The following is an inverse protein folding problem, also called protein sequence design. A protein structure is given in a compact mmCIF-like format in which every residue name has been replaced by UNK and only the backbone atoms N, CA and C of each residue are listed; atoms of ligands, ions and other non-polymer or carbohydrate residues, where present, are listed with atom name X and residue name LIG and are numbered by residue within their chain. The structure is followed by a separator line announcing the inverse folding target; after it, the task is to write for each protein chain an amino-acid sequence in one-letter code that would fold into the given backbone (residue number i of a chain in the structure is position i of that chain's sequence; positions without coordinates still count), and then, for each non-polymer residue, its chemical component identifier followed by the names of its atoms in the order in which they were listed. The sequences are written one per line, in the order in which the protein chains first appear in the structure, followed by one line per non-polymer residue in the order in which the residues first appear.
data_IF_062356494378
#
_entry.id   IF_062356494378
#
_cell.length_a   1.000
_cell.length_b   1.000
_cell.length_c   1.000
_cell.angle_alpha   90.00
_cell.angle_beta   90.00
_cell.angle_gamma   90.00
#
_symmetry.space_group_name_H-M   'P 1'
#
loop_
_entity.id
_entity.type
_entity.pdbx_description
1 polymer ?
#
# COMPACT_ATOMS: atom_id res chain seq x y z
N UNK A 1 11.65 -21.24 10.46
CA UNK A 1 9.80 -21.89 10.21
C UNK A 1 9.36 -21.18 11.27
N UNK A 2 9.69 -21.63 12.52
CA UNK A 2 9.40 -20.85 13.75
C UNK A 2 9.20 -19.62 13.89
N UNK A 3 9.83 -18.29 13.35
CA UNK A 3 9.59 -17.05 13.24
C UNK A 3 8.22 -17.23 12.18
N UNK A 4 7.87 -17.93 11.07
CA UNK A 4 7.13 -17.89 10.37
C UNK A 4 5.63 -17.66 10.55
N UNK A 5 5.74 -18.76 11.55
CA UNK A 5 4.77 -19.22 12.71
C UNK A 5 4.32 -18.35 13.85
N UNK A 6 4.98 -17.95 14.23
CA UNK A 6 4.85 -16.73 15.03
C UNK A 6 4.39 -15.96 14.24
N UNK A 7 4.45 -15.31 13.49
CA UNK A 7 4.54 -14.59 12.43
C UNK A 7 3.24 -14.32 12.13
N UNK A 8 2.62 -15.51 12.04
CA UNK A 8 1.32 -16.52 11.44
C UNK A 8 0.25 -16.35 12.24
N UNK A 9 0.41 -16.05 13.61
CA UNK A 9 -0.10 -16.12 15.05
C UNK A 9 -0.72 -14.97 15.22
N UNK A 10 -0.03 -13.40 14.94
CA UNK A 10 -0.50 -12.63 14.61
C UNK A 10 -1.37 -12.23 13.84
N UNK A 11 -1.37 -12.71 12.13
CA UNK A 11 -1.84 -12.27 11.23
C UNK A 11 -3.24 -13.43 11.40
N UNK A 12 -3.33 -14.53 11.51
CA UNK A 12 -4.47 -15.40 12.47
C UNK A 12 -5.38 -14.40 12.94
N UNK A 13 -4.63 -14.21 14.63
CA UNK A 13 -5.89 -13.48 15.43
C UNK A 13 -6.35 -12.05 14.76
N UNK A 14 -5.39 -11.37 13.71
CA UNK A 14 -5.89 -10.40 13.09
C UNK A 14 -7.00 -10.28 12.04
N UNK A 15 -6.57 -11.68 11.75
CA UNK A 15 -7.70 -11.99 10.64
C UNK A 15 -9.58 -12.39 11.20
N UNK A 16 -8.86 -13.19 12.30
CA UNK A 16 -10.50 -13.47 13.00
C UNK A 16 -10.91 -12.15 13.93
N UNK A 17 -10.32 -11.10 14.57
CA UNK A 17 -10.90 -10.23 14.77
C UNK A 17 -11.24 -9.11 13.81
N UNK A 18 -10.62 -9.28 13.00
CA UNK A 18 -11.47 -8.53 11.44
C UNK A 18 -12.80 -9.39 11.16
N UNK A 19 -12.63 -10.67 11.27
CA UNK A 19 -14.08 -11.72 11.14
C UNK A 19 -15.25 -11.36 11.74
N UNK A 20 -14.57 -10.81 13.21
CA UNK A 20 -15.39 -10.88 14.30
C UNK A 20 -15.72 -9.59 13.89
N UNK A 21 -15.61 -8.31 13.70
CA UNK A 21 -16.11 -7.21 13.29
C UNK A 21 -16.88 -7.16 12.52
N UNK A 22 -16.57 -7.63 11.32
CA UNK A 22 -17.77 -8.04 10.00
C UNK A 22 -18.89 -8.27 10.79
N UNK A 23 -18.79 -9.81 11.24
CA UNK A 23 -19.84 -10.36 11.57
C UNK A 23 -20.47 -9.46 12.64
N UNK A 24 -20.11 -8.91 13.61
CA UNK A 24 -20.85 -7.76 14.42
C UNK A 24 -21.49 -6.74 13.22
N UNK A 25 -21.06 -6.23 12.74
CA UNK A 25 -21.81 -5.45 11.81
C UNK A 25 -22.50 -5.86 11.13
N UNK A 26 -22.40 -7.01 10.31
CA UNK A 26 -23.75 -7.99 9.65
C UNK A 26 -24.65 -8.27 10.95
N UNK A 27 -24.68 -8.37 11.57
CA UNK A 27 -25.59 -8.91 12.83
C UNK A 27 -26.61 -7.54 12.87
N UNK A 28 -25.31 -6.36 13.09
CA UNK A 28 -26.30 -4.90 13.19
C UNK A 28 -27.37 -4.85 12.19
N UNK A 29 -27.07 -5.06 10.73
CA UNK A 29 -27.51 -4.56 9.48
C UNK A 29 -28.88 -5.40 9.91
N UNK A 30 -28.74 -7.15 10.51
CA UNK A 30 -29.83 -7.67 10.48
C UNK A 30 -30.87 -6.86 11.47
N UNK A 31 -30.47 -6.09 12.69
CA UNK A 31 -31.18 -6.01 13.70
C UNK A 31 -30.69 -4.69 14.82
N UNK A 32 -30.00 -3.77 14.42
CA UNK A 32 -29.95 -3.07 15.06
C UNK A 32 -29.44 -2.54 16.21
N UNK A 33 -28.50 -3.33 16.99
CA UNK A 33 -28.72 -3.75 18.10
C UNK A 33 -27.19 -3.44 18.87
N UNK A 34 -27.47 -2.42 20.04
CA UNK A 34 -26.04 -2.00 20.57
C UNK A 34 -24.91 -2.95 20.85
N UNK A 35 -25.48 -4.26 21.15
CA UNK A 35 -24.34 -5.56 21.59
C UNK A 35 -23.51 -5.48 20.48
N UNK A 36 -23.65 -5.46 18.96
CA UNK A 36 -23.08 -5.84 17.90
C UNK A 36 -22.32 -4.74 17.48
N UNK A 37 -22.88 -3.41 17.94
CA UNK A 37 -21.43 -2.40 17.82
C UNK A 37 -20.39 -2.43 19.02
N UNK A 38 -20.72 -2.93 20.36
CA UNK A 38 -19.99 -2.47 21.26
C UNK A 38 -18.83 -4.00 21.22
N UNK A 39 -19.30 -5.18 20.49
CA UNK A 39 -18.70 -6.45 19.80
C UNK A 39 -17.42 -5.49 18.77
N UNK A 40 -18.41 -4.76 17.79
CA UNK A 40 -17.33 -4.81 16.81
C UNK A 40 -16.30 -3.46 17.45
N UNK A 41 -16.82 -2.47 18.25
CA UNK A 41 -15.37 -1.83 18.78
C UNK A 41 -14.45 -2.51 19.85
N UNK A 42 -14.98 -3.89 20.70
CA UNK A 42 -13.93 -4.35 21.36
C UNK A 42 -13.43 -4.84 20.38
N UNK A 43 -13.69 -5.61 19.08
CA UNK A 43 -12.80 -6.17 18.17
C UNK A 43 -11.41 -5.19 17.39
N UNK A 44 -12.22 -3.46 17.71
CA UNK A 44 -11.22 -2.75 16.80
C UNK A 44 -10.46 -2.28 17.82
N UNK A 45 -10.39 -2.11 19.68
CA UNK A 45 -9.55 -2.39 20.30
C UNK A 45 -8.40 -3.38 20.41
N UNK A 46 -8.54 -4.60 20.19
CA UNK A 46 -7.96 -5.49 20.31
C UNK A 46 -6.95 -5.28 18.64
N UNK A 47 -7.96 -5.01 17.65
CA UNK A 47 -6.73 -4.56 16.87
C UNK A 47 -5.45 -3.60 16.58
N UNK A 48 -5.79 -2.58 17.10
CA UNK A 48 -4.65 -1.51 17.89
C UNK A 48 -3.62 -2.15 17.80
N UNK A 49 -3.35 -3.25 18.53
CA UNK A 49 -1.53 -3.44 18.56
C UNK A 49 -1.18 -4.54 17.77
N UNK A 50 -2.13 -4.82 17.17
CA UNK A 50 -1.75 -5.80 16.00
C UNK A 50 -1.47 -5.26 14.71
N UNK A 51 -2.44 -4.53 14.32
CA UNK A 51 -1.95 -4.29 12.84
C UNK A 51 -2.74 -2.50 12.62
N UNK A 52 -2.04 -1.58 12.67
CA UNK A 52 -2.53 -0.25 13.25
C UNK A 52 -3.05 0.46 11.73
N UNK A 53 -2.71 0.07 10.73
CA UNK A 53 -3.33 0.44 9.68
C UNK A 53 -4.85 -0.33 9.03
N UNK A 54 -5.05 -1.61 9.70
CA UNK A 54 -6.00 -2.70 9.35
C UNK A 54 -7.16 -1.29 10.77
N UNK A 55 -6.97 -1.20 11.47
CA UNK A 55 -7.15 -0.78 12.70
C UNK A 55 -7.96 0.59 11.95
N UNK A 56 -6.82 1.01 11.93
CA UNK A 56 -7.56 2.65 11.33
C UNK A 56 -8.72 2.68 10.15
N UNK A 57 -7.97 1.62 8.91
CA UNK A 57 -9.47 0.96 8.06
C UNK A 57 -10.81 0.54 8.83
N UNK A 58 -10.50 -0.21 9.76
CA UNK A 58 -11.55 -0.79 9.92
C UNK A 58 -12.30 0.60 11.17
N UNK A 59 -11.69 1.50 11.88
CA UNK A 59 -12.45 2.56 12.25
C UNK A 59 -13.07 3.57 11.12
N UNK A 60 -12.56 3.95 10.46
CA UNK A 60 -13.58 4.36 9.04
C UNK A 60 -14.47 3.61 8.60
N UNK A 61 -14.33 2.04 8.37
CA UNK A 61 -15.27 1.31 7.92
C UNK A 61 -16.86 1.05 8.75
N UNK A 62 -16.25 0.94 10.14
CA UNK A 62 -17.81 0.65 10.94
C UNK A 62 -18.66 1.91 10.70
N UNK A 63 -18.32 2.80 10.88
CA UNK A 63 -19.12 4.04 11.21
C UNK A 63 -20.01 4.18 9.68
N UNK A 64 -19.15 4.14 8.32
CA UNK A 64 -20.06 3.94 7.24
C UNK A 64 -20.71 2.65 7.14
N UNK A 65 -20.32 1.38 7.20
CA UNK A 65 -21.33 0.43 7.37
C UNK A 65 -22.50 0.32 8.51
N UNK A 66 -22.18 1.38 9.65
CA UNK A 66 -23.71 2.13 10.10
C UNK A 66 -24.83 2.85 9.46
N UNK A 67 -24.11 3.48 8.36
CA UNK A 67 -24.70 4.30 7.49
C UNK A 67 -25.81 4.05 6.59
N UNK A 68 -24.88 2.79 5.94
CA UNK A 68 -25.34 1.72 4.75
C UNK A 68 -26.27 0.78 5.18
N UNK A 69 -26.89 0.90 6.62
CA UNK A 69 -27.47 -0.62 7.20
C UNK A 69 -29.19 -0.17 6.11
N UNK A 70 -29.87 -1.29 6.06
CA UNK A 70 -30.89 -1.33 5.45
C UNK A 70 -32.39 -0.93 6.10
N UNK A 71 -32.19 -1.70 7.30
CA UNK A 71 -33.28 -1.58 8.22
C UNK A 71 -33.51 -0.15 9.06
N UNK A 72 -32.76 1.34 8.69
CA UNK A 72 -32.78 1.96 9.80
C UNK A 72 -33.64 3.06 8.65
N UNK A 73 -34.81 4.18 9.62
CA UNK A 73 -35.01 5.13 9.30
C UNK A 73 -33.52 6.10 9.16
N UNK A 74 -33.98 7.63 8.85
CA UNK A 74 -33.17 8.17 9.08
C UNK A 74 -32.46 8.88 10.04
N UNK A 75 -33.66 9.41 11.04
CA UNK A 75 -32.83 9.55 12.59
C UNK A 75 -32.01 8.54 13.23
N UNK A 76 -32.31 7.62 13.37
CA UNK A 76 -31.95 6.64 13.89
C UNK A 76 -30.63 6.26 13.53
N UNK A 77 -30.40 5.82 12.03
CA UNK A 77 -29.07 5.79 11.37
C UNK A 77 -28.35 6.96 11.08
N UNK A 78 -28.40 8.17 11.36
CA UNK A 78 -27.92 9.27 11.86
C UNK A 78 -27.32 9.06 13.13
N UNK A 79 -28.24 8.86 14.57
CA UNK A 79 -27.69 8.67 15.61
C UNK A 79 -26.48 7.63 16.09
N UNK A 80 -27.11 6.43 15.12
CA UNK A 80 -26.53 4.89 15.54
C UNK A 80 -24.71 5.64 14.69
N UNK A 81 -24.51 5.91 13.79
CA UNK A 81 -23.42 6.15 12.60
C UNK A 81 -22.32 7.44 13.55
N UNK A 82 -23.58 9.01 14.36
CA UNK A 82 -22.66 9.47 15.12
C UNK A 82 -22.00 8.73 16.48
N UNK A 83 -22.54 7.97 16.94
CA UNK A 83 -22.17 7.21 17.70
C UNK A 83 -20.96 6.23 18.13
N UNK A 84 -20.82 5.46 16.30
CA UNK A 84 -20.34 4.89 15.77
C UNK A 84 -18.81 5.77 15.47
N UNK A 85 -19.20 6.17 14.98
CA UNK A 85 -18.00 7.78 14.23
C UNK A 85 -17.33 7.87 15.45
N UNK A 86 -17.86 8.41 16.34
CA UNK A 86 -17.47 9.17 18.04
C UNK A 86 -16.82 7.89 18.99
N UNK A 87 -16.78 6.78 18.55
CA UNK A 87 -16.24 5.97 19.48
C UNK A 87 -15.14 5.54 18.43
N UNK A 88 -15.45 5.50 17.10
CA UNK A 88 -13.95 5.02 16.63
C UNK A 88 -12.57 6.64 16.31
N UNK A 89 -13.60 7.77 16.38
CA UNK A 89 -12.75 8.83 16.83
C UNK A 89 -11.52 9.12 18.11
N UNK A 90 -12.41 8.49 19.19
CA UNK A 90 -11.89 8.54 20.27
C UNK A 90 -10.40 7.37 20.76
N UNK A 91 -10.79 6.24 19.96
CA UNK A 91 -9.90 4.98 19.84
C UNK A 91 -8.43 5.42 18.87
N UNK A 92 -9.21 6.53 17.93
CA UNK A 92 -8.04 7.09 17.33
C UNK A 92 -7.38 8.11 17.72
N UNK A 93 -8.26 8.83 18.27
CA UNK A 93 -7.18 9.99 19.06
C UNK A 93 -6.30 9.62 20.74
N UNK A 94 -6.88 8.58 21.06
CA UNK A 94 -6.09 7.74 22.02
C UNK A 94 -4.92 6.82 21.84
N UNK A 95 -4.57 6.74 20.82
CA UNK A 95 -3.25 6.00 20.10
C UNK A 95 -2.38 7.25 20.13
N UNK A 96 -2.68 8.32 20.40
CA UNK A 96 -1.58 9.36 20.10
C UNK A 96 -0.99 9.67 18.64
N UNK A 97 -0.66 8.55 17.52
CA UNK A 97 -0.69 9.50 16.26
C UNK A 97 -1.84 10.22 15.52
N UNK A 98 -3.35 10.26 16.08
CA UNK A 98 -4.24 11.02 15.35
C UNK A 98 -3.89 12.12 16.00
N UNK A 99 -3.86 12.11 16.96
CA UNK A 99 -3.34 14.00 16.99
C UNK A 99 -1.89 14.60 16.73
N UNK A 100 -0.83 14.04 17.95
CA UNK A 100 0.48 14.08 17.14
C UNK A 100 1.15 14.01 16.08
N UNK A 101 0.72 13.20 15.04
CA UNK A 101 0.64 12.95 13.29
C UNK A 101 0.30 14.30 12.53
N UNK A 102 -1.39 14.80 13.64
CA UNK A 102 -2.12 15.96 12.55
C UNK A 102 -1.22 17.14 12.88
N UNK A 103 -0.99 16.96 14.13
CA UNK A 103 -0.01 18.25 14.82
C UNK A 103 1.00 18.25 14.43
N UNK A 104 2.37 17.58 13.69
CA UNK A 104 3.05 17.48 12.68
C UNK A 104 3.37 18.17 11.58
N UNK A 105 2.48 18.96 11.01
CA UNK A 105 2.06 19.68 10.27
C UNK A 105 2.41 19.07 8.76
N UNK A 106 2.29 17.96 8.34
CA UNK A 106 1.99 17.13 7.61
C UNK A 106 1.25 16.67 6.67
N UNK A 107 0.14 16.52 8.01
CA UNK A 107 -1.42 15.96 7.78
C UNK A 107 -1.61 14.53 7.39
N UNK A 108 -2.27 13.89 7.33
CA UNK A 108 -2.72 11.83 6.99
C UNK A 108 -1.77 11.84 5.98
N UNK A 109 -2.25 13.01 4.77
CA UNK A 109 -1.27 12.64 3.24
C UNK A 109 0.17 12.33 3.05
N UNK A 110 0.96 13.24 3.86
CA UNK A 110 2.08 13.37 4.02
C UNK A 110 2.59 12.19 4.82
N UNK A 111 1.81 11.74 5.89
CA UNK A 111 1.91 10.47 6.72
C UNK A 111 1.78 8.69 5.68
N UNK A 112 0.76 9.08 4.58
CA UNK A 112 0.46 7.64 4.14
C UNK A 112 1.49 7.79 3.12
N UNK A 113 2.11 8.94 2.61
CA UNK A 113 3.23 9.18 1.41
C UNK A 113 4.63 8.82 2.06
N UNK A 114 4.93 9.30 3.32
CA UNK A 114 6.24 9.11 4.03
C UNK A 114 6.43 7.51 4.08
N UNK A 115 5.20 7.28 4.55
CA UNK A 115 5.06 5.39 5.33
C UNK A 115 5.37 4.93 3.65
N UNK A 116 4.60 5.03 2.70
CA UNK A 116 5.07 4.67 1.34
C UNK A 116 6.51 4.59 0.89
N UNK A 117 7.05 5.66 1.29
CA UNK A 117 8.39 6.07 0.53
C UNK A 117 9.36 5.08 1.10
N UNK A 118 9.28 5.14 2.85
CA UNK A 118 9.81 4.01 3.81
C UNK A 118 9.69 2.71 3.38
N UNK A 119 8.42 2.31 2.61
CA UNK A 119 8.76 0.93 2.78
C UNK A 119 9.03 0.76 1.30
N UNK A 120 8.89 1.32 0.33
CA UNK A 120 9.70 1.75 -0.98
C UNK A 120 11.50 1.45 -1.05
N UNK A 121 11.83 2.01 -0.55
CA UNK A 121 13.22 2.08 0.58
C UNK A 121 14.08 0.92 1.19
N UNK A 122 13.11 0.49 1.69
CA UNK A 122 13.22 -1.22 2.62
C UNK A 122 13.76 -2.04 2.02
N UNK A 123 13.49 -1.73 0.44
CA UNK A 123 13.44 -3.44 -0.28
C UNK A 123 13.62 -3.06 -1.54
N UNK A 124 14.05 -4.43 -2.15
CA UNK A 124 14.27 -4.33 -3.34
C UNK A 124 13.35 -4.55 -4.74
N UNK A 125 12.40 -4.12 -3.98
CA UNK A 125 11.02 -4.41 -4.91
C UNK A 125 10.01 -2.86 -5.14
N UNK A 126 10.89 -2.17 -4.81
CA UNK A 126 9.89 -0.78 -4.88
C UNK A 126 9.31 -0.43 -6.12
N UNK A 127 8.14 0.02 -6.33
CA UNK A 127 7.68 0.33 -7.83
C UNK A 127 7.11 1.48 -7.75
N UNK A 128 7.55 2.42 -7.08
CA UNK A 128 8.15 3.68 -7.07
C UNK A 128 9.10 4.31 -7.06
N UNK A 129 9.04 5.59 -8.26
CA UNK A 129 10.32 6.76 -7.64
C UNK A 129 10.39 6.67 -6.22
N UNK A 130 11.57 7.28 -6.00
CA UNK A 130 11.78 7.62 -4.99
C UNK A 130 12.01 9.29 -4.67
N UNK A 131 11.26 9.75 -4.03
CA UNK A 131 11.16 11.66 -4.37
C UNK A 131 11.89 12.25 -3.10
N UNK A 132 13.38 12.88 -3.69
CA UNK A 132 14.42 13.27 -3.18
C UNK A 132 14.03 14.51 -2.87
N UNK A 133 13.60 15.12 -2.17
CA UNK A 133 13.40 16.46 -1.64
C UNK A 133 14.76 17.24 -1.83
N UNK A 134 14.57 18.47 -2.57
CA UNK A 134 16.29 18.76 -2.99
C UNK A 134 15.62 20.33 -3.33
N UNK A 135 16.61 21.40 -2.40
CA UNK A 135 16.82 22.59 -2.69
C UNK A 135 17.73 22.89 -3.52
N UNK A 136 17.85 24.44 -4.06
CA UNK A 136 18.70 24.97 -4.88
C UNK A 136 20.11 25.23 -4.25
N UNK A 137 21.20 24.92 -4.49
CA UNK A 137 22.41 24.57 -3.58
C UNK A 137 22.47 23.46 -3.12
N UNK A 138 21.56 22.48 -2.89
CA UNK A 138 21.93 20.94 -2.05
C UNK A 138 22.75 19.76 -3.22
N UNK A 139 23.63 19.42 -2.19
CA UNK A 139 24.36 18.76 -2.73
C UNK A 139 24.22 16.88 -2.55
N UNK A 140 23.99 16.43 -4.07
CA UNK A 140 23.59 15.54 -3.14
C UNK A 140 24.65 13.91 -3.57
N UNK A 141 25.56 13.07 -3.07
CA UNK A 141 26.08 12.03 -3.74
C UNK A 141 25.75 10.96 -4.09
N UNK A 142 26.21 10.31 -5.15
CA UNK A 142 25.07 8.88 -5.49
C UNK A 142 26.27 8.02 -4.78
N UNK A 143 25.82 6.64 -3.93
CA UNK A 143 26.76 6.12 -3.00
C UNK A 143 27.84 5.10 -4.04
N UNK A 144 28.44 5.14 -3.91
CA UNK A 144 29.36 3.72 -4.31
C UNK A 144 29.18 2.72 -3.76
N UNK A 145 29.36 1.69 -4.32
CA UNK A 145 29.46 0.11 -3.80
C UNK A 145 30.68 -0.21 -3.07
N UNK A 146 30.55 -0.68 -1.45
CA UNK A 146 31.57 -0.77 -0.58
C UNK A 146 32.77 -1.72 -1.99
N UNK A 147 33.79 -1.19 -1.99
CA UNK A 147 35.01 -1.81 -2.58
C UNK A 147 34.69 -3.02 -2.44
N UNK A 148 34.58 -3.97 -3.46
CA UNK A 148 34.86 -5.75 -3.14
C UNK A 148 36.04 -6.05 -2.83
N UNK A 149 36.13 -6.64 -1.80
CA UNK A 149 37.34 -7.01 -0.96
C UNK A 149 38.32 -7.72 -1.72
N UNK A 150 39.26 -7.64 -1.98
CA UNK A 150 40.31 -7.24 -2.97
C UNK A 150 40.59 -6.38 -3.96
N UNK A 151 39.68 -5.51 -4.49
CA UNK A 151 40.10 -4.67 -5.52
C UNK A 151 40.79 -3.02 -4.57
N UNK A 152 42.38 -3.44 -4.43
CA UNK A 152 43.31 -1.83 -4.87
C UNK A 152 42.35 -0.77 -6.24
N UNK A 153 41.59 -0.45 -6.01
CA UNK A 153 40.96 0.84 -6.65
C UNK A 153 42.36 1.98 -6.84
N UNK A 154 43.17 2.29 -6.98
CA UNK A 154 44.28 3.76 -7.22
C UNK A 154 43.06 4.99 -6.69
N UNK A 155 43.15 5.57 -5.99
CA UNK A 155 42.47 6.78 -5.63
C UNK A 155 42.32 7.82 -6.58
N UNK A 156 41.72 8.01 -7.97
CA UNK A 156 42.11 8.75 -9.01
C UNK A 156 41.02 9.07 -9.75
N UNK A 157 40.23 9.98 -9.38
CA UNK A 157 39.30 10.54 -10.34
C UNK A 157 38.74 11.76 -9.26
N UNK A 158 38.65 13.14 -9.58
CA UNK A 158 37.59 13.70 -8.16
C UNK A 158 36.40 13.49 -9.45
N UNK A 159 35.36 13.43 -8.40
CA UNK A 159 34.22 12.94 -8.65
C UNK A 159 33.49 13.95 -10.00
N UNK A 160 33.28 13.09 -10.68
CA UNK A 160 32.26 14.20 -11.92
C UNK A 160 31.28 15.04 -11.46
N UNK A 161 31.30 16.20 -10.95
CA UNK A 161 29.62 17.09 -10.82
C UNK A 161 28.90 16.86 -11.63
N UNK A 162 27.91 16.73 -11.17
CA UNK A 162 26.31 16.73 -12.67
C UNK A 162 25.39 17.73 -11.65
N UNK A 163 25.24 18.59 -12.62
CA UNK A 163 24.10 19.70 -12.30
C UNK A 163 22.54 19.45 -12.85
N UNK A 164 21.88 19.51 -12.23
CA UNK A 164 20.44 19.30 -12.49
C UNK A 164 19.59 20.45 -12.09
N UNK A 165 17.95 20.61 -12.69
CA UNK A 165 17.11 21.36 -11.81
C UNK A 165 16.45 20.74 -11.12
N UNK A 166 15.78 21.28 -10.05
CA UNK A 166 14.75 20.93 -8.98
C UNK A 166 13.34 20.22 -10.51
N UNK A 167 13.14 18.88 -9.85
CA UNK A 167 12.51 17.96 -10.86
C UNK A 167 12.76 17.29 -11.47
N UNK A 168 13.97 17.29 -12.10
CA UNK A 168 14.96 16.08 -12.61
C UNK A 168 14.74 14.96 -12.06
N UNK A 169 14.46 14.21 -12.94
CA UNK A 169 14.34 12.38 -12.74
C UNK A 169 15.99 12.06 -12.67
N UNK A 170 16.65 11.25 -11.85
CA UNK A 170 17.81 11.12 -11.38
C UNK A 170 17.82 9.19 -11.76
N UNK A 171 18.60 8.94 -12.69
CA UNK A 171 18.13 7.03 -12.51
C UNK A 171 20.15 6.63 -12.31
N UNK A 172 20.24 6.26 -11.28
CA UNK A 172 21.48 6.04 -10.55
C UNK A 172 21.56 4.29 -11.46
N UNK A 173 23.16 4.41 -12.77
CA UNK A 173 23.11 3.49 -13.60
C UNK A 173 24.95 3.34 -13.39
N UNK A 174 24.80 2.24 -13.98
CA UNK A 174 26.68 1.58 -14.01
C UNK A 174 26.75 1.82 -15.75
N UNK A 175 25.64 1.64 -16.65
CA UNK A 175 25.85 1.79 -18.03
C UNK A 175 24.75 2.77 -18.45
N UNK A 176 24.78 3.36 -19.26
CA UNK A 176 24.17 4.25 -19.95
C UNK A 176 23.20 3.21 -20.96
N UNK A 177 21.65 3.65 -20.56
CA UNK A 177 20.88 3.00 -21.96
C UNK A 177 21.32 3.75 -23.67
N UNK A 178 21.03 2.58 -24.05
CA UNK A 178 20.80 2.92 -25.68
C UNK A 178 19.64 3.89 -25.68
N UNK A 179 18.57 3.78 -25.45
CA UNK A 179 17.88 4.67 -25.61
C UNK A 179 17.45 5.61 -24.16
N UNK A 180 17.93 6.63 -23.82
CA UNK A 180 17.86 7.58 -22.57
C UNK A 180 16.60 8.26 -22.73
N UNK A 181 15.55 8.60 -21.60
CA UNK A 181 14.21 8.59 -21.47
C UNK A 181 14.18 10.07 -21.25
N UNK A 182 13.66 11.35 -21.87
CA UNK A 182 13.78 12.21 -21.67
C UNK A 182 13.46 13.05 -20.55
N UNK A 183 14.25 13.81 -19.93
CA UNK A 183 13.92 14.71 -18.96
C UNK A 183 14.53 13.65 -17.56
N UNK A 184 15.53 12.80 -17.96
CA UNK A 184 15.87 11.72 -17.08
C UNK A 184 17.54 11.88 -16.79
N UNK A 185 18.11 12.54 -15.88
CA UNK A 185 19.71 12.32 -15.83
C UNK A 185 20.12 11.33 -15.43
N UNK A 186 21.16 10.65 -16.13
CA UNK A 186 21.91 9.02 -15.89
C UNK A 186 22.98 9.59 -15.06
N UNK A 187 22.81 9.11 -13.56
CA UNK A 187 24.50 9.38 -12.88
C UNK A 187 24.86 8.25 -12.27
N UNK A 188 26.09 7.99 -12.18
CA UNK A 188 26.88 7.25 -11.67
C UNK A 188 27.22 6.63 -10.42
N UNK A 189 27.29 5.47 -9.71
CA UNK A 189 27.98 5.68 -8.69
C UNK A 189 29.38 6.59 -8.19
N UNK A 190 29.04 7.21 -7.26
CA UNK A 190 30.01 8.20 -7.02
C UNK A 190 30.03 9.66 -7.35
N UNK A 191 29.26 10.08 -8.63
CA UNK A 191 29.11 11.19 -8.94
C UNK A 191 28.49 12.05 -7.46
N UNK A 192 28.73 13.14 -8.05
CA UNK A 192 28.13 14.49 -6.87
C UNK A 192 26.93 15.59 -7.79
N UNK A 193 25.79 15.38 -7.78
CA UNK A 193 24.81 15.94 -8.06
C UNK A 193 24.02 17.02 -7.35
N UNK A 194 24.32 18.25 -8.31
CA UNK A 194 24.36 19.59 -7.52
C UNK A 194 22.85 20.08 -8.05
N UNK A 195 22.32 20.50 -7.17
CA UNK A 195 20.53 21.07 -7.63
C UNK A 195 20.96 22.41 -8.19
N UNK A 196 20.80 22.95 -9.04
CA UNK A 196 20.80 24.47 -9.69
C UNK A 196 21.63 24.38 -10.91
N UNK A 197 21.86 25.81 -11.49
CA UNK A 197 22.48 25.88 -12.50
C UNK A 197 24.05 26.20 -12.41
N UNK A 198 24.56 25.54 -13.54
CA UNK A 198 25.68 25.57 -13.67
C UNK A 198 26.93 26.43 -13.27
N UNK A 199 26.56 27.49 -12.53
CA UNK A 199 27.17 28.47 -11.16
C UNK A 199 27.15 28.10 -9.86
N UNK A 200 26.57 26.87 -9.54
CA UNK A 200 26.21 26.89 -8.27
C UNK A 200 27.78 25.71 -7.91
N UNK A 201 28.24 26.31 -6.91
CA UNK A 201 28.97 25.02 -6.13
C UNK A 201 28.91 24.19 -5.56
N UNK A 202 29.46 23.15 -5.51
CA UNK A 202 28.67 21.99 -4.52
C UNK A 202 29.27 22.45 -3.33
N UNK A 203 28.69 21.98 -2.28
CA UNK A 203 28.51 22.16 -1.05
C UNK A 203 29.73 21.78 0.14
N UNK A 204 30.29 21.29 1.11
CA UNK A 204 31.70 21.01 1.87
C UNK A 204 30.87 19.55 1.59
N UNK A 205 31.85 18.91 2.03
CA UNK A 205 31.49 17.26 2.19
C UNK A 205 30.70 16.66 3.08
N UNK A 206 30.70 17.29 4.39
CA UNK A 206 30.13 17.49 5.87
C UNK A 206 28.66 17.85 5.41
N UNK A 207 27.98 18.52 4.68
CA UNK A 207 26.82 18.85 4.15
C UNK A 207 26.64 18.07 3.13
N UNK A 208 26.94 17.48 2.64
CA UNK A 208 26.03 16.28 1.65
C UNK A 208 25.26 15.20 1.90
N UNK A 209 24.02 15.35 1.15
CA UNK A 209 22.86 14.60 1.54
C UNK A 209 23.33 12.93 0.31
N UNK A 210 23.42 12.14 1.11
CA UNK A 210 23.59 10.83 0.36
C UNK A 210 22.07 10.47 -0.25
N UNK A 211 22.27 10.03 -1.40
CA UNK A 211 20.92 9.16 -1.96
C UNK A 211 20.83 8.00 -1.05
N UNK A 212 19.57 7.60 -1.66
CA UNK A 212 18.96 6.11 -0.91
C UNK A 212 19.69 5.05 -2.01
N UNK A 213 20.49 4.30 -1.43
CA UNK A 213 21.11 3.71 -2.45
C UNK A 213 19.90 2.55 -2.99
N UNK A 214 19.99 2.78 -4.07
CA UNK A 214 18.49 1.65 -4.68
C UNK A 214 19.74 0.38 -4.44
N UNK A 215 19.45 -1.12 -4.86
CA UNK A 215 19.62 -2.47 -4.80
C UNK A 215 20.23 -2.63 -6.38
N UNK A 216 21.52 -3.13 -6.17
CA UNK A 216 22.42 -3.36 -7.35
C UNK A 216 22.00 -4.04 -8.67
N UNK A 217 20.90 -4.19 -8.88
CA UNK A 217 20.37 -4.87 -9.86
C UNK A 217 19.47 -3.72 -10.78
N UNK A 218 18.82 -2.49 -10.46
CA UNK A 218 17.60 -1.94 -11.05
C UNK A 218 17.70 -0.79 -11.18
N UNK A 219 18.91 -0.37 -10.55
CA UNK A 219 19.07 1.14 -10.65
C UNK A 219 18.45 1.71 -9.50
N UNK A 220 18.76 2.79 -8.88
CA UNK A 220 18.18 4.19 -8.15
C UNK A 220 17.21 5.11 -9.07
N UNK A 221 15.80 5.15 -9.42
CA UNK A 221 15.19 6.28 -9.27
C UNK A 221 14.97 6.60 -8.43
N UNK A 222 15.48 7.93 -8.15
CA UNK A 222 15.36 9.43 -7.11
C UNK A 222 14.51 9.94 -8.13
N UNK A 223 13.27 10.62 -8.10
CA UNK A 223 13.11 11.90 -8.58
C UNK A 223 13.37 13.02 -7.18
N UNK A 224 14.07 14.11 -8.03
CA UNK A 224 14.26 15.27 -7.16
C UNK A 224 12.47 16.27 -7.33
N UNK A 225 12.11 16.23 -6.19
CA UNK A 225 11.09 17.13 -5.51
C UNK A 225 11.15 18.68 -5.28
N UNK A 226 11.41 19.26 -5.71
CA UNK A 226 11.65 20.79 -5.23
C UNK A 226 11.22 20.70 -4.09
N UNK A 227 11.78 20.91 -2.58
CA UNK A 227 11.42 21.41 -1.31
C UNK A 227 10.97 22.28 -1.52
N UNK A 228 9.54 22.08 -1.22
CA UNK A 228 8.63 23.44 -1.25
C UNK A 228 8.73 24.26 -0.29
N UNK A 229 8.70 25.39 -0.02
CA UNK A 229 8.61 25.81 1.34
C UNK A 229 7.88 25.44 2.24
N UNK A 230 8.51 25.16 3.77
CA UNK A 230 8.14 24.46 4.85
C UNK A 230 6.40 25.30 4.80
N UNK A 231 5.55 24.05 4.48
CA UNK A 231 3.82 24.44 4.31
C UNK A 231 3.54 24.26 3.16
N UNK A 232 4.11 23.49 2.02
CA UNK A 232 3.58 23.29 0.21
C UNK A 232 2.69 22.19 0.26
N UNK A 233 1.68 22.36 0.71
CA UNK A 233 0.63 21.59 1.04
C UNK A 233 0.19 20.84 -0.33
N UNK A 234 -0.10 22.36 -1.43
CA UNK A 234 -0.66 22.08 -2.59
C UNK A 234 0.03 20.96 -3.85
N UNK A 235 1.43 20.94 -3.97
CA UNK A 235 1.79 19.74 -4.72
C UNK A 235 1.67 18.01 -3.88
N UNK A 236 1.19 17.64 -2.22
CA UNK A 236 0.87 16.27 -1.82
C UNK A 236 -0.71 16.05 -2.27
N UNK A 237 -1.63 16.57 -2.52
CA UNK A 237 -2.56 15.87 -2.98
C UNK A 237 -2.09 15.38 -4.45
N UNK A 238 -2.10 15.72 -5.31
CA UNK A 238 -2.25 15.44 -7.06
C UNK A 238 -0.90 14.61 -6.95
N UNK A 239 0.01 14.33 -6.24
CA UNK A 239 0.59 13.53 -6.04
C UNK A 239 0.28 12.05 -5.67
N UNK A 240 0.04 12.19 -4.33
CA UNK A 240 -0.98 10.76 -3.62
C UNK A 240 -2.19 10.52 -4.45
N UNK A 241 -3.10 11.17 -5.39
CA UNK A 241 -4.07 10.51 -6.36
C UNK A 241 -3.39 10.14 -7.70
N UNK A 242 -2.53 11.33 -7.77
CA UNK A 242 -1.68 10.62 -9.15
C UNK A 242 -1.15 9.07 -9.15
N UNK A 243 -0.64 9.06 -8.23
CA UNK A 243 -0.47 7.60 -7.54
C UNK A 243 -1.06 6.22 -7.41
N UNK A 244 -2.73 7.24 -7.01
CA UNK A 244 -3.39 5.84 -6.75
C UNK A 244 -3.76 4.80 -7.92
N UNK A 245 -4.08 5.05 -9.37
CA UNK A 245 -3.69 4.08 -10.38
C UNK A 245 -3.22 3.09 -10.69
N UNK A 246 -1.83 3.16 -10.19
CA UNK A 246 -0.67 2.53 -10.45
C UNK A 246 -0.70 1.70 -8.90
N UNK A 247 -0.79 2.46 -7.75
CA UNK A 247 -1.10 1.97 -6.40
C UNK A 247 -2.43 0.57 -6.48
N UNK A 248 -3.29 0.84 -7.07
CA UNK A 248 -4.40 0.28 -7.15
C UNK A 248 -4.14 -1.23 -8.31
N UNK A 249 -3.37 -0.93 -9.18
CA UNK A 249 -3.29 -1.68 -10.17
C UNK A 249 -2.41 -2.76 -9.75
N UNK A 250 -1.29 -2.36 -8.87
CA UNK A 250 0.08 -3.59 -7.72
C UNK A 250 -0.60 -4.02 -6.75
N UNK A 251 -1.95 -2.93 -6.35
CA UNK A 251 -2.35 -4.23 -5.38
C UNK A 251 -3.59 -5.08 -5.67
N UNK A 252 -4.20 -4.70 -6.64
CA UNK A 252 -5.20 -6.14 -7.51
C UNK A 252 -4.18 -7.02 -8.18
N UNK A 253 -3.07 -6.66 -8.78
CA UNK A 253 -2.58 -7.64 -9.62
C UNK A 253 -1.23 -8.49 -9.52
N UNK A 254 -0.12 -7.43 -8.75
CA UNK A 254 1.46 -7.71 -8.86
C UNK A 254 1.32 -8.89 -7.04
N UNK A 255 2.14 -9.72 -7.38
CA UNK A 255 3.15 -9.90 -8.31
C UNK A 255 2.69 -10.25 -9.61
N UNK A 256 3.24 -9.70 -10.84
CA UNK A 256 2.47 -9.90 -12.17
C UNK A 256 3.22 -11.44 -12.86
N UNK A 257 2.55 -12.25 -13.27
CA UNK A 257 3.42 -13.77 -13.86
C UNK A 257 4.20 -13.34 -14.61
N UNK A 258 4.66 -12.28 -15.48
CA UNK A 258 5.31 -12.40 -16.39
C UNK A 258 6.82 -11.26 -15.74
N UNK A 259 6.66 -10.76 -14.38
CA UNK A 259 7.50 -10.36 -13.52
C UNK A 259 8.54 -11.41 -13.13
N UNK A 260 8.27 -12.28 -13.40
CA UNK A 260 8.61 -13.91 -12.55
C UNK A 260 10.13 -13.88 -13.00
N UNK A 261 11.17 -13.55 -12.32
CA UNK A 261 12.65 -13.66 -12.35
C UNK A 261 13.51 -14.42 -11.81
N UNK A 262 12.67 -15.47 -10.90
CA UNK A 262 13.80 -15.76 -9.82
C UNK A 262 12.66 -17.10 -9.56
N UNK A 263 13.27 -18.33 -9.57
CA UNK A 263 12.55 -19.36 -9.07
C UNK A 263 12.07 -19.80 -8.02
N UNK A 264 12.39 -18.70 -6.89
CA UNK A 264 11.32 -18.48 -5.34
C UNK A 264 10.15 -17.90 -6.03
N UNK A 265 9.92 -17.10 -7.27
CA UNK A 265 8.70 -16.41 -7.48
C UNK A 265 7.83 -17.32 -8.11
N UNK A 266 8.00 -18.77 -8.68
CA UNK A 266 7.40 -19.19 -9.10
C UNK A 266 6.66 -19.99 -8.32
N UNK A 267 6.56 -20.38 -6.81
CA UNK A 267 6.02 -20.68 -5.24
C UNK A 267 4.74 -19.60 -5.50
N UNK A 268 4.83 -18.35 -6.26
CA UNK A 268 3.84 -17.56 -5.64
C UNK A 268 2.67 -17.68 -7.07
N UNK A 269 2.88 -17.84 -7.99
CA UNK A 269 2.25 -18.26 -9.11
C UNK A 269 0.51 -19.11 -9.11
N UNK A 270 0.42 -20.58 -8.09
CA UNK A 270 -0.81 -20.85 -7.62
C UNK A 270 -1.80 -19.63 -6.97
N UNK A 271 -0.89 -18.83 -5.78
CA UNK A 271 -1.88 -18.63 -5.04
C UNK A 271 -2.05 -16.88 -5.66
N UNK A 272 -1.35 -16.67 -6.73
CA UNK A 272 -1.90 -15.33 -7.93
C UNK A 272 -2.97 -15.73 -8.67
N UNK A 273 -2.89 -17.22 -9.47
CA UNK A 273 -4.06 -17.38 -10.25
C UNK A 273 -5.19 -17.65 -9.43
N UNK A 274 -4.98 -18.01 -8.35
CA UNK A 274 -6.30 -18.85 -7.32
C UNK A 274 -6.98 -17.20 -6.93
N UNK A 275 -5.79 -15.79 -6.32
CA UNK A 275 -6.81 -14.83 -6.24
C UNK A 275 -6.92 -14.02 -7.52
N UNK A 276 -6.33 -14.35 -8.76
CA UNK A 276 -7.20 -13.30 -9.67
C UNK A 276 -8.72 -14.24 -10.38
N UNK A 277 -8.81 -15.40 -10.10
CA UNK A 277 -9.98 -16.36 -10.10
C UNK A 277 -10.91 -15.71 -8.78
N UNK A 278 -11.01 -15.83 -8.32
CA UNK A 278 -11.40 -14.84 -6.63
C UNK A 278 -11.68 -13.56 -7.40
N UNK A 279 -10.96 -12.56 -7.58
CA UNK A 279 -11.56 -10.96 -8.23
C UNK A 279 -12.24 -11.20 -9.27
N UNK A 280 -12.04 -12.54 -10.41
CA UNK A 280 -12.78 -12.36 -11.56
C UNK A 280 -14.43 -12.68 -10.84
N UNK A 281 -14.59 -13.49 -10.02
CA UNK A 281 -15.81 -13.71 -9.44
C UNK A 281 -16.60 -12.69 -8.77
N UNK A 282 -15.81 -12.26 -8.27
CA UNK A 282 -16.61 -10.56 -7.68
C UNK A 282 -17.48 -9.83 -8.07
N UNK A 283 -17.08 -9.45 -8.87
CA UNK A 283 -17.99 -8.51 -10.18
C UNK A 283 -19.29 -9.52 -10.48
N UNK A 284 -19.39 -10.75 -11.04
CA UNK A 284 -20.18 -11.30 -10.87
C UNK A 284 -20.89 -11.86 -9.97
N UNK A 285 -20.63 -11.79 -8.97
CA UNK A 285 -21.60 -11.87 -7.61
C UNK A 285 -21.93 -10.72 -7.32
N UNK A 286 -21.64 -9.51 -7.73
CA UNK A 286 -21.82 -8.18 -7.22
C UNK A 286 -23.20 -7.96 -8.11
N UNK A 287 -22.66 -8.32 -9.21
CA UNK A 287 -24.01 -7.76 -10.64
C UNK A 287 -25.15 -8.77 -10.29
N UNK A 288 -25.09 -10.21 -9.84
CA UNK A 288 -26.12 -10.97 -9.56
C UNK A 288 -26.93 -10.38 -7.97
N UNK A 289 -26.29 -9.79 -7.18
CA UNK A 289 -26.43 -9.99 -5.78
C UNK A 289 -26.64 -8.45 -5.79
N UNK A 290 -26.92 -7.57 -7.34
CA UNK A 290 -27.23 -6.29 -6.49
C UNK A 290 -27.74 -5.67 -6.30
N UNK A 291 -29.73 -6.47 -6.28
CA UNK A 291 -30.53 -6.09 -4.66
C UNK A 291 -30.45 -6.39 -3.49
N UNK A 292 -29.32 -7.17 -3.14
CA UNK A 292 -28.97 -7.08 -1.51
C UNK A 292 -27.47 -6.21 -1.54
N UNK A 293 -26.92 -5.40 -2.41
CA UNK A 293 -25.46 -4.65 -2.09
C UNK A 293 -25.40 -3.93 -0.97
N UNK A 294 -26.54 -3.48 -0.19
CA UNK A 294 -26.29 -2.79 1.18
C UNK A 294 -26.20 -3.89 2.53
N UNK A 295 -26.75 -5.03 2.19
CA UNK A 295 -26.44 -6.01 3.37
C UNK A 295 -24.80 -6.87 3.03
N UNK A 296 -24.08 -6.84 1.82
CA UNK A 296 -22.67 -6.74 1.45
C UNK A 296 -21.63 -5.39 1.68
N UNK A 297 -22.17 -4.53 2.18
CA UNK A 297 -21.31 -2.87 2.40
C UNK A 297 -20.57 -3.44 3.37
N UNK A 298 -20.70 -3.78 4.47
CA UNK A 298 -19.52 -3.89 5.37
C UNK A 298 -18.15 -4.80 4.78
N UNK A 299 -18.82 -5.93 4.32
CA UNK A 299 -17.64 -6.40 3.51
C UNK A 299 -16.98 -5.89 2.36
N UNK A 300 -17.98 -5.24 1.50
CA UNK A 300 -17.44 -4.40 0.51
C UNK A 300 -16.55 -3.34 0.56
N UNK A 301 -16.60 -2.50 1.38
CA UNK A 301 -16.08 -1.32 2.51
C UNK A 301 -14.80 -2.11 2.85
N UNK A 302 -14.74 -2.98 3.66
CA UNK A 302 -13.57 -3.72 4.34
C UNK A 302 -12.75 -4.11 3.19
N UNK A 303 -12.80 -4.95 2.05
CA UNK A 303 -11.91 -5.20 1.13
C UNK A 303 -12.04 -4.20 0.18
N UNK A 304 -12.31 -3.39 -0.61
CA UNK A 304 -12.45 -1.95 -1.20
C UNK A 304 -11.21 -0.62 -0.34
N UNK A 305 -11.49 -0.84 0.99
CA UNK A 305 -11.08 0.13 2.12
C UNK A 305 -9.32 -0.32 2.32
N UNK A 306 -9.20 -1.59 2.44
CA UNK A 306 -8.10 -2.13 2.67
C UNK A 306 -7.04 -2.33 1.42
N UNK A 307 -8.06 -2.54 0.34
CA UNK A 307 -7.42 -2.35 -0.89
C UNK A 307 -7.13 -1.16 -0.88
N UNK A 308 -7.52 0.08 -1.10
CA UNK A 308 -7.21 1.18 -1.38
C UNK A 308 -6.20 1.45 -0.38
N UNK A 309 -5.64 1.63 0.79
CA UNK A 309 -5.24 1.94 1.89
C UNK A 309 -3.77 1.00 1.53
N UNK A 310 -3.70 -0.08 1.21
CA UNK A 310 -2.71 -0.61 0.50
C UNK A 310 -1.57 -0.27 -0.45
N UNK A 311 -2.75 0.17 -1.13
CA UNK A 311 -2.53 1.05 -2.61
C UNK A 311 -1.71 2.55 -2.24
N UNK A 312 -2.59 3.25 -1.26
CA UNK A 312 -2.21 4.25 -0.87
C UNK A 312 -0.83 4.34 0.15
N UNK A 313 -0.49 2.95 0.44
CA UNK A 313 0.37 3.23 1.21
C UNK A 313 2.25 2.60 1.26
N UNK A 314 1.81 1.47 0.44
CA UNK A 314 2.92 0.47 -0.35
C UNK A 314 3.09 1.13 -0.99
N UNK A 315 4.94 0.98 -1.16
CA UNK A 315 5.47 1.28 -2.05
C UNK A 315 6.55 0.07 -2.67
N UNK A 316 5.89 -1.04 -2.34
CA UNK A 316 7.29 -2.10 -2.29
C UNK A 316 5.68 -3.49 -2.63
N UNK A 317 6.24 -4.51 -3.65
CA UNK A 317 5.70 -5.58 -4.09
C UNK A 317 5.23 -6.41 -3.28
N UNK A 318 6.78 -6.56 -2.51
CA UNK A 318 6.72 -8.13 -1.77
C UNK A 318 6.36 -7.83 -0.04
N UNK A 319 6.12 -6.36 0.48
CA UNK A 319 4.99 -6.23 1.40
C UNK A 319 3.61 -6.23 1.29
N UNK A 320 3.54 -5.33 0.01
CA UNK A 320 2.06 -5.45 -0.72
C UNK A 320 1.60 -6.90 -0.78
N UNK A 321 2.24 -7.97 -1.00
CA UNK A 321 1.62 -9.46 -1.47
C UNK A 321 1.26 -9.70 -0.54
N UNK A 322 2.38 -9.96 0.55
CA UNK A 322 1.89 -10.48 1.77
C UNK A 322 0.76 -9.86 2.81
N UNK A 323 0.54 -8.25 3.13
CA UNK A 323 0.02 -7.53 3.29
C UNK A 323 -1.79 -7.27 2.85
N UNK A 324 -1.87 -8.11 1.38
CA UNK A 324 -3.11 -8.34 0.83
C UNK A 324 -3.53 -10.27 1.02
N UNK A 325 -2.69 -10.62 1.57
CA UNK A 325 -2.87 -12.17 1.94
C UNK A 325 -3.94 -12.27 2.81
N UNK A 326 -4.11 -10.78 3.85
CA UNK A 326 -5.33 -10.53 5.01
C UNK A 326 -6.77 -10.68 3.99
N UNK A 327 -6.26 -9.98 2.98
CA UNK A 327 -7.77 -9.42 2.19
C UNK A 327 -8.23 -10.81 1.49
N UNK A 328 -7.47 -11.77 1.12
CA UNK A 328 -7.87 -13.31 0.72
C UNK A 328 -9.01 -13.81 0.67
N UNK A 329 -9.18 -13.94 2.48
CA UNK A 329 -10.14 -14.77 2.60
C UNK A 329 -11.68 -14.02 2.91
N UNK A 330 -11.34 -12.89 2.99
CA UNK A 330 -12.77 -12.02 2.60
C UNK A 330 -13.28 -11.30 1.09
N UNK A 331 -12.32 -11.27 0.25
CA UNK A 331 -12.57 -11.53 -0.98
C UNK A 331 -13.18 -13.00 -1.73
N UNK A 332 -12.61 -13.93 -1.20
CA UNK A 332 -13.00 -15.44 -1.51
C UNK A 332 -14.86 -15.32 -0.46
N UNK A 333 -14.70 -14.92 0.20
CA UNK A 333 -16.34 -15.01 1.04
C UNK A 333 -17.24 -14.24 -0.24
N UNK A 334 -16.90 -13.22 -0.77
CA UNK A 334 -17.41 -12.05 -1.59
C UNK A 334 -17.53 -12.88 -3.09
N UNK A 335 -16.44 -13.75 -3.49
CA UNK A 335 -16.91 -14.75 -4.76
C UNK A 335 -17.24 -15.86 -4.42
N UNK A 336 -17.74 -16.41 -3.17
CA UNK A 336 -18.20 -17.66 -3.00
C UNK A 336 -19.47 -18.06 -3.82
N UNK A 337 -20.46 -17.35 -3.85
CA UNK A 337 -21.92 -17.19 -4.52
C UNK A 337 -21.71 -17.88 -6.00
N UNK A 338 -20.55 -16.85 -6.52
CA UNK A 338 -20.37 -17.29 -8.56
C UNK A 338 -19.29 -18.39 -7.92
N UNK A 339 -18.11 -18.90 -7.55
CA UNK A 339 -18.07 -20.27 -7.18
C UNK A 339 -18.61 -21.54 -7.67
N UNK A 340 -19.58 -21.21 -6.33
CA UNK A 340 -20.63 -22.29 -5.73
C UNK A 340 -21.55 -22.51 -6.99
N UNK A 341 -22.04 -21.26 -8.67
CA UNK A 341 -22.65 -21.33 -8.88
C UNK A 341 -21.88 -22.75 -10.28
N UNK A 342 -20.46 -21.71 -10.67
CA UNK A 342 -19.87 -22.32 -11.57
C UNK A 342 -19.28 -24.27 -10.82
N UNK A 343 -18.72 -24.57 -9.56
CA UNK A 343 -19.26 -25.75 -9.22
C UNK A 343 -20.01 -26.57 -9.21
N UNK A 344 -21.51 -26.07 -9.47
CA UNK A 344 -22.58 -26.69 -9.57
C UNK A 344 -22.82 -27.09 -11.47
N UNK A 345 -22.62 -26.21 -12.10
CA UNK A 345 -22.65 -26.15 -13.38
C UNK A 345 -21.44 -27.28 -13.56
N UNK A 346 -20.07 -27.46 -13.39
CA UNK A 346 -19.64 -28.31 -13.68
C UNK A 346 -19.74 -29.84 -13.19
N UNK A 347 -20.42 -29.90 -12.42
CA UNK A 347 -20.39 -31.38 -11.18
C UNK A 347 -21.97 -31.66 -12.30
N UNK A 348 -23.24 -30.90 -13.04
CA UNK A 348 -23.91 -31.15 -13.67
C UNK A 348 -23.23 -32.01 -15.12
N UNK A 349 -21.98 -31.11 -15.64
CA UNK A 349 -21.59 -31.83 -17.07
C UNK A 349 -20.88 -32.95 -16.91
N UNK A 350 -20.39 -33.02 -15.74
CA UNK A 350 -19.37 -34.61 -15.57
C UNK A 350 -19.88 -35.49 -14.80
N UNK A 351 -21.28 -35.46 -14.33
CA UNK A 351 -22.01 -36.27 -14.10
C UNK A 351 -22.53 -37.31 -15.62
N UNK A 352 -22.33 -38.60 -15.66
CA UNK A 352 -22.27 -39.74 -16.44
C UNK A 352 -24.08 -38.87 -16.52
N UNK A 353 -24.89 -39.68 -17.97
CA UNK A 353 -26.40 -39.75 -17.96
C UNK A 353 -27.06 -40.82 -17.33
N UNK A 354 -27.81 -40.34 -16.40
CA UNK A 354 -28.64 -41.63 -15.93
C UNK A 354 -28.95 -42.49 -17.03
N UNK A 355 -28.74 -44.29 -16.29
CA UNK A 355 -29.13 -44.92 -17.63
C UNK A 355 -30.75 -45.19 -16.72
N UNK A 356 -31.20 -45.15 -18.32
CA UNK A 356 -32.39 -45.20 -18.35
C UNK A 356 -33.42 -46.56 -17.92
#
# INVERSE_FOLDING_TARGET
LMLWSSLNLKDALALFLIGLCLWCLARFHAGARWSALVGASAALVLMESLRWYVFIGLAIIVPLAVVLAPRLSLVPRLRWSAGAALVSALLVASNGLGIAGMASGGGPLAALESTRQGMAQQTRTGFIDIPVQAREGDTLVVPTSPPRAGTTSTPESTPPIVHVSANTRLVVVTTLPANPIPGTVYVRPGDVVVVGGAGVSPAPSDRRTVLPRAPEEGGTNAQLVPATAPGGNDALVPRTLGHLPIGVMHALFAPFPWAIGRLADWLTLPDMLLWYGLLAAVPWTLWRARHLWRSWSPLLLFVGGILLILALTEGNVGTLYRHRAMVIPFVALLAAPSLLTVGRWARARLSPPRPA
#
